data_IF_775319009381
#
_entry.id   IF_775319009381
#
_cell.length_a   1.000
_cell.length_b   1.000
_cell.length_c   1.000
_cell.angle_alpha   90.00
_cell.angle_beta   90.00
_cell.angle_gamma   90.00
#
_symmetry.space_group_name_H-M   'P 1'
#
loop_
_entity.id
_entity.type
_entity.pdbx_description
1 polymer ?
#
# COMPACT_ATOMS: atom_id res chain seq x y z
N UNK A 1 22.19 -65.52 -1.44
CA UNK A 1 22.01 -63.88 -1.43
C UNK A 1 21.16 -63.02 -2.29
N UNK A 2 20.38 -63.99 -3.04
CA UNK A 2 19.59 -63.49 -3.81
C UNK A 2 18.09 -62.68 -4.00
N UNK A 3 17.74 -62.78 -2.60
CA UNK A 3 16.39 -62.25 -1.91
C UNK A 3 16.50 -61.10 -1.66
N UNK A 4 17.78 -60.88 -0.70
CA UNK A 4 17.71 -60.01 -0.08
C UNK A 4 18.42 -58.51 -0.86
N UNK A 5 18.81 -58.64 -2.28
CA UNK A 5 19.45 -58.03 -3.16
C UNK A 5 17.95 -57.16 -3.88
N UNK A 6 17.37 -58.01 -4.04
CA UNK A 6 15.87 -57.87 -4.55
C UNK A 6 15.10 -57.15 -3.29
N UNK A 7 14.77 -57.29 -2.24
CA UNK A 7 14.16 -57.02 -1.35
C UNK A 7 14.80 -55.32 -0.92
N UNK A 8 15.82 -54.78 -1.20
CA UNK A 8 16.56 -53.77 -1.24
C UNK A 8 16.29 -52.69 -2.45
N UNK A 9 16.41 -53.75 -3.71
CA UNK A 9 15.75 -53.11 -4.56
C UNK A 9 14.49 -52.62 -5.01
N UNK A 10 13.70 -53.05 -4.67
CA UNK A 10 11.95 -52.82 -4.63
C UNK A 10 11.79 -51.72 -3.23
N UNK A 11 12.57 -52.02 -2.00
CA UNK A 11 12.65 -50.41 -1.24
C UNK A 11 12.74 -49.68 -2.06
N UNK A 12 14.56 -49.55 -2.46
CA UNK A 12 15.03 -48.15 -2.94
C UNK A 12 14.01 -47.68 -3.74
N UNK A 13 13.73 -48.62 -4.77
CA UNK A 13 12.25 -48.25 -6.42
C UNK A 13 11.49 -47.55 -5.62
N UNK A 14 10.94 -48.04 -4.69
CA UNK A 14 9.66 -47.42 -4.22
C UNK A 14 9.55 -46.66 -2.98
N UNK A 15 10.88 -45.94 -2.48
CA UNK A 15 11.03 -44.93 -2.04
C UNK A 15 11.41 -43.74 -3.02
N UNK A 16 12.02 -44.14 -4.01
CA UNK A 16 12.44 -43.22 -5.42
C UNK A 16 11.06 -42.64 -6.08
N UNK A 17 10.03 -43.85 -6.13
CA UNK A 17 8.83 -43.17 -6.64
C UNK A 17 7.79 -42.61 -5.62
N UNK A 18 8.07 -42.76 -4.32
CA UNK A 18 7.81 -42.31 -3.13
C UNK A 18 7.77 -40.41 -3.38
N UNK A 19 9.13 -40.58 -3.12
CA UNK A 19 10.28 -39.15 -3.26
C UNK A 19 9.83 -38.47 -4.54
N UNK A 20 9.59 -38.88 -5.48
CA UNK A 20 9.48 -38.33 -6.98
C UNK A 20 7.64 -38.09 -7.09
N UNK A 21 6.71 -38.69 -6.42
CA UNK A 21 5.38 -38.07 -6.10
C UNK A 21 5.11 -37.40 -4.78
N UNK A 22 6.26 -37.22 -3.61
CA UNK A 22 5.87 -36.00 -3.37
C UNK A 22 6.68 -34.52 -3.67
N UNK A 23 7.84 -35.02 -4.71
CA UNK A 23 8.27 -33.60 -5.34
C UNK A 23 6.97 -32.96 -6.66
N UNK A 24 6.88 -34.05 -7.03
CA UNK A 24 5.78 -33.75 -7.91
C UNK A 24 4.20 -32.70 -7.48
N UNK A 25 3.99 -33.24 -6.32
CA UNK A 25 3.08 -32.65 -5.12
C UNK A 25 3.07 -31.61 -5.09
N UNK A 26 4.73 -31.59 -4.23
CA UNK A 26 5.39 -29.71 -4.23
C UNK A 26 5.12 -28.83 -5.18
N UNK A 27 5.95 -29.46 -5.88
CA UNK A 27 5.69 -28.59 -7.71
C UNK A 27 4.03 -28.03 -8.08
N UNK A 28 3.47 -28.92 -7.67
CA UNK A 28 2.07 -28.71 -7.85
C UNK A 28 1.30 -27.55 -6.91
N UNK A 29 1.57 -27.90 -5.86
CA UNK A 29 1.17 -26.92 -5.15
C UNK A 29 1.93 -25.35 -4.86
N UNK A 30 3.16 -25.49 -4.92
CA UNK A 30 3.78 -24.29 -5.49
C UNK A 30 3.11 -23.54 -6.44
N UNK A 31 3.08 -24.22 -7.79
CA UNK A 31 2.16 -23.95 -8.82
C UNK A 31 0.85 -23.34 -9.11
N UNK A 32 0.44 -23.76 -8.22
CA UNK A 32 -1.29 -23.04 -7.69
C UNK A 32 -1.22 -21.98 -6.48
N UNK A 33 0.09 -22.22 -5.64
CA UNK A 33 -0.62 -21.28 -4.42
C UNK A 33 0.09 -19.57 -5.73
N UNK A 34 1.33 -19.49 -6.75
CA UNK A 34 1.87 -18.35 -7.64
C UNK A 34 0.15 -18.44 -8.30
N UNK A 35 -0.28 -19.50 -8.85
CA UNK A 35 -1.91 -18.96 -9.37
C UNK A 35 -2.83 -18.50 -8.87
N UNK A 36 -2.88 -18.34 -7.66
CA UNK A 36 -3.74 -18.07 -6.63
C UNK A 36 -3.16 -16.37 -6.64
N UNK A 37 -2.14 -16.55 -5.58
CA UNK A 37 -1.61 -14.97 -5.36
C UNK A 37 -1.65 -14.04 -6.79
N UNK A 38 -1.23 -14.64 -8.08
CA UNK A 38 -1.66 -13.96 -9.17
C UNK A 38 -2.61 -13.35 -9.49
N UNK A 39 -4.37 -14.05 -8.83
CA UNK A 39 -5.28 -13.67 -9.31
C UNK A 39 -5.77 -12.72 -8.56
N UNK A 40 -5.27 -13.23 -6.94
CA UNK A 40 -5.54 -12.37 -5.77
C UNK A 40 -5.09 -10.87 -6.13
N UNK A 41 -3.78 -10.98 -6.63
CA UNK A 41 -3.13 -9.47 -6.81
C UNK A 41 -3.60 -8.17 -7.62
N UNK A 42 -4.14 -9.35 -8.91
CA UNK A 42 -4.76 -8.96 -10.11
C UNK A 42 -6.22 -7.93 -9.14
N UNK A 43 -6.84 -9.06 -8.35
CA UNK A 43 -8.49 -8.59 -8.34
C UNK A 43 -7.67 -7.11 -7.58
N UNK A 44 -7.23 -7.21 -6.18
CA UNK A 44 -6.75 -6.08 -5.76
C UNK A 44 -6.16 -4.79 -6.39
N UNK A 45 -5.25 -4.91 -7.43
CA UNK A 45 -4.44 -3.84 -8.05
C UNK A 45 -5.91 -3.17 -8.73
N UNK A 46 -6.72 -4.20 -9.04
CA UNK A 46 -8.04 -2.75 -9.61
C UNK A 46 -9.03 -2.37 -8.48
N UNK A 47 -8.58 -2.94 -7.39
CA UNK A 47 -9.21 -1.88 -6.44
C UNK A 47 -8.08 -0.45 -5.86
N UNK A 48 -6.93 -0.92 -5.94
CA UNK A 48 -5.86 0.14 -5.92
C UNK A 48 -5.80 1.17 -7.03
N UNK A 49 -5.93 0.81 -7.80
CA UNK A 49 -6.03 1.83 -9.37
C UNK A 49 -7.76 2.11 -9.05
N UNK A 50 -8.49 2.16 -8.60
CA UNK A 50 -10.04 2.76 -8.42
C UNK A 50 -9.28 3.97 -7.17
N UNK A 51 -8.67 3.67 -5.98
CA UNK A 51 -8.60 4.63 -5.14
C UNK A 51 -7.82 5.13 -5.35
N UNK A 52 -6.25 4.72 -6.03
CA UNK A 52 -5.36 5.81 -6.61
C UNK A 52 -5.98 6.68 -7.58
N UNK A 53 -6.88 6.47 -8.66
CA UNK A 53 -7.71 7.90 -9.24
C UNK A 53 -8.44 8.20 -8.23
N UNK A 54 -9.29 8.40 -7.43
CA UNK A 54 -9.86 9.35 -6.80
C UNK A 54 -8.90 10.64 -6.42
N UNK A 55 -7.44 9.50 -5.86
CA UNK A 55 -6.33 10.21 -4.75
C UNK A 55 -6.19 11.31 -5.93
N UNK A 56 -5.72 11.30 -7.42
CA UNK A 56 -4.77 11.69 -8.26
C UNK A 56 -6.13 12.89 -8.83
N UNK A 57 -6.94 12.14 -9.15
CA UNK A 57 -8.05 12.78 -10.22
C UNK A 57 -9.29 13.34 -9.76
N UNK A 58 -9.88 12.55 -8.69
CA UNK A 58 -11.48 12.52 -8.30
C UNK A 58 -11.29 13.48 -6.80
N UNK A 59 -10.15 14.14 -6.06
CA UNK A 59 -9.67 14.53 -4.85
C UNK A 59 -10.43 16.07 -4.84
N UNK A 60 -10.30 16.52 -5.78
CA UNK A 60 -11.52 17.82 -5.96
C UNK A 60 -10.12 19.08 -5.92
N UNK A 61 -8.27 18.71 -5.86
CA UNK A 61 -7.34 19.70 -6.46
C UNK A 61 -7.47 19.69 -8.04
N UNK A 62 -7.32 21.23 -7.67
CA UNK A 62 -6.66 22.12 -9.24
C UNK A 62 -5.14 21.45 -9.57
N UNK A 63 -3.95 20.87 -9.60
CA UNK A 63 -3.10 20.76 -9.82
C UNK A 63 -2.24 22.12 -10.87
N UNK A 64 -2.86 22.94 -11.46
CA UNK A 64 -2.55 23.92 -12.29
C UNK A 64 -2.64 25.04 -11.03
N UNK A 65 -3.42 24.63 -9.89
CA UNK A 65 -3.46 26.09 -9.23
C UNK A 65 -3.63 25.53 -7.15
N UNK A 66 -3.27 24.98 -7.36
CA UNK A 66 -2.88 23.63 -5.87
C UNK A 66 -2.55 24.84 -4.76
N UNK A 67 -3.56 24.94 -3.44
CA UNK A 67 -3.48 25.67 -2.81
C UNK A 67 -1.47 25.48 -2.05
N UNK A 68 -1.21 25.79 -1.35
CA UNK A 68 -0.43 26.13 -0.56
C UNK A 68 -0.23 24.71 0.48
N UNK A 69 0.93 24.00 0.79
CA UNK A 69 1.19 22.56 1.11
C UNK A 69 1.04 22.59 2.60
N UNK A 70 0.47 22.30 3.20
CA UNK A 70 -0.35 22.43 4.40
C UNK A 70 0.11 20.91 5.21
N UNK A 71 0.50 19.49 4.49
CA UNK A 71 0.45 18.47 5.18
C UNK A 71 -0.20 17.39 4.29
N UNK A 72 -0.27 15.91 4.41
CA UNK A 72 -0.33 14.78 3.75
C UNK A 72 -2.24 14.73 3.57
N UNK A 73 -2.87 14.84 2.10
CA UNK A 73 -4.27 14.92 1.97
C UNK A 73 -5.18 13.77 2.87
N UNK A 74 -6.28 14.02 3.10
CA UNK A 74 -7.26 12.59 3.65
C UNK A 74 -6.88 11.61 2.09
N UNK A 75 -7.63 12.07 1.25
CA UNK A 75 -7.50 11.45 0.00
C UNK A 75 -6.14 10.11 -0.35
N UNK A 76 -4.76 10.73 0.57
CA UNK A 76 -3.63 9.82 0.42
C UNK A 76 -3.54 8.79 1.49
N UNK A 77 -4.18 8.90 2.50
CA UNK A 77 -4.70 8.28 3.76
C UNK A 77 -6.02 7.23 3.78
N UNK A 78 -6.70 7.79 2.90
CA UNK A 78 -8.29 6.66 2.23
C UNK A 78 -7.67 5.80 1.28
N UNK A 79 -6.39 6.46 0.32
CA UNK A 79 -5.85 5.10 -0.37
C UNK A 79 -4.64 4.44 0.14
N UNK A 80 -4.37 4.57 1.51
CA UNK A 80 -3.53 3.62 2.00
C UNK A 80 -4.54 2.76 2.66
N UNK A 81 -5.34 3.14 3.17
CA UNK A 81 -6.30 2.29 3.80
C UNK A 81 -6.61 1.11 2.93
N UNK A 82 -6.29 1.15 1.89
CA UNK A 82 -6.70 -0.16 0.85
C UNK A 82 -5.44 -1.01 0.75
N UNK A 83 -4.33 -0.72 0.97
CA UNK A 83 -3.57 -1.52 1.61
C UNK A 83 -3.49 -1.87 3.21
N UNK A 84 -4.13 -1.36 3.64
CA UNK A 84 -4.21 -1.37 5.26
C UNK A 84 -5.10 -2.67 4.93
N UNK A 85 -6.17 -2.41 4.80
CA UNK A 85 -7.41 -3.74 3.86
C UNK A 85 -6.57 -5.43 3.72
N UNK A 86 -6.13 -4.96 2.56
CA UNK A 86 -5.11 -6.35 2.31
C UNK A 86 -3.94 -6.66 2.91
N UNK A 87 -3.44 -6.03 3.93
CA UNK A 87 -2.32 -6.35 4.62
C UNK A 87 -3.65 -7.29 5.72
N UNK A 88 -4.40 -6.63 6.66
CA UNK A 88 -5.59 -7.23 7.29
C UNK A 88 -6.18 -8.89 6.92
N UNK A 89 -5.97 -8.73 5.49
CA UNK A 89 -6.51 -9.94 4.73
C UNK A 89 -6.00 -11.29 4.95
N UNK A 90 -4.71 -10.59 3.95
CA UNK A 90 -3.57 -11.55 4.16
C UNK A 90 -3.12 -12.05 5.37
N UNK A 91 -2.82 -11.18 6.30
CA UNK A 91 -2.43 -11.53 7.82
C UNK A 91 -3.25 -12.45 8.29
N UNK A 92 -4.66 -12.62 8.48
CA UNK A 92 -5.61 -13.63 8.70
C UNK A 92 -5.50 -14.85 8.04
N UNK A 93 -5.37 -14.82 6.94
CA UNK A 93 -5.48 -15.66 6.42
C UNK A 93 -4.19 -16.70 5.67
N UNK A 94 -3.11 -15.84 4.95
CA UNK A 94 -2.23 -16.51 4.47
C UNK A 94 -0.62 -15.37 5.15
N UNK A 95 -0.78 -15.54 6.29
CA UNK A 95 0.50 -14.86 6.72
C UNK A 95 1.95 -14.47 5.82
N UNK A 96 2.39 -16.26 5.66
CA UNK A 96 3.61 -16.43 4.95
C UNK A 96 4.02 -15.45 3.26
N UNK A 97 2.60 -15.28 2.91
CA UNK A 97 2.97 -14.58 1.62
C UNK A 97 2.67 -12.99 1.75
N UNK A 98 2.74 -12.55 3.07
CA UNK A 98 2.13 -10.83 3.35
C UNK A 98 3.18 -10.29 2.38
N UNK A 99 4.96 -10.50 2.82
CA UNK A 99 5.50 -10.05 2.18
C UNK A 99 5.37 -9.50 -0.13
N UNK A 100 5.62 -10.71 -0.11
CA UNK A 100 5.17 -10.68 -1.87
C UNK A 100 3.95 -10.55 -2.44
N UNK A 101 2.66 -10.17 -1.28
CA UNK A 101 1.36 -9.61 -1.74
C UNK A 101 1.80 -8.32 -1.68
N UNK A 102 2.00 -8.10 -0.61
CA UNK A 102 2.17 -6.21 -0.92
C UNK A 102 3.63 -5.87 -1.60
N UNK A 103 4.36 -6.65 -1.87
CA UNK A 103 5.77 -5.86 -2.87
C UNK A 103 4.99 -5.61 -3.73
N UNK A 104 4.18 -6.68 -4.71
CA UNK A 104 3.64 -6.69 -6.08
C UNK A 104 2.18 -5.80 -5.82
N UNK A 105 1.38 -5.27 -4.76
CA UNK A 105 0.97 -4.49 -5.22
C UNK A 105 1.48 -3.15 -4.69
N UNK A 106 2.30 -2.65 -4.26
CA UNK A 106 3.10 -1.44 -4.64
C UNK A 106 3.85 -1.54 -5.34
N UNK A 107 4.30 -1.99 -5.94
CA UNK A 107 5.13 -2.05 -7.20
C UNK A 107 3.40 -1.48 -8.23
N UNK A 108 2.93 -2.37 -8.54
CA UNK A 108 1.37 -1.85 -9.26
C UNK A 108 0.78 -0.71 -8.46
N UNK A 109 0.91 0.00 -7.47
CA UNK A 109 0.43 0.91 -6.87
C UNK A 109 1.22 2.43 -8.04
N UNK A 110 2.96 2.10 -7.65
CA UNK A 110 3.48 3.17 -8.40
C UNK A 110 3.35 3.12 -9.70
N UNK A 111 3.25 2.11 -10.83
CA UNK A 111 3.38 2.01 -12.07
C UNK A 111 2.10 2.41 -12.54
N UNK A 112 0.80 2.58 -11.37
CA UNK A 112 -0.90 2.95 -11.46
C UNK A 112 -0.69 4.77 -10.92
N UNK A 113 -0.02 4.90 -10.67
CA UNK A 113 0.50 6.22 -10.89
C UNK A 113 1.04 7.14 -11.76
N UNK A 114 2.19 6.07 -12.06
CA UNK A 114 2.75 6.90 -13.62
C UNK A 114 1.59 6.52 -15.16
N UNK A 115 1.17 5.26 -14.87
CA UNK A 115 -0.19 5.42 -15.74
C UNK A 115 -0.92 6.03 -15.93
N UNK A 116 -1.56 6.54 -14.40
CA UNK A 116 -2.83 7.39 -14.76
C UNK A 116 -2.03 9.07 -14.89
N UNK A 117 -0.98 9.25 -14.66
CA UNK A 117 -0.21 10.81 -14.56
C UNK A 117 -0.19 10.99 -16.53
N UNK A 118 0.51 9.57 -17.31
CA UNK A 118 0.41 9.38 -18.61
C UNK A 118 -0.45 9.88 -19.23
N UNK A 119 -1.39 8.94 -18.79
CA UNK A 119 -2.84 8.83 -19.54
C UNK A 119 -3.83 10.13 -19.57
N UNK A 120 -3.48 11.04 -18.13
CA UNK A 120 -4.20 12.54 -17.95
C UNK A 120 -3.33 13.30 -18.23
N UNK A 121 -2.07 13.21 -18.09
CA UNK A 121 -0.92 14.74 -18.96
C UNK A 121 -1.56 15.68 -19.83
N UNK A 122 -2.57 15.52 -20.57
CA UNK A 122 -3.34 16.57 -21.69
C UNK A 122 -4.14 16.74 -21.07
N UNK A 123 -5.25 16.19 -20.10
CA UNK A 123 -6.44 16.48 -19.54
C UNK A 123 -6.56 16.90 -18.28
N UNK A 124 -6.87 16.44 -17.01
CA UNK A 124 -6.78 16.74 -15.82
C UNK A 124 -5.67 17.04 -15.26
N UNK A 125 -4.64 16.95 -15.85
CA UNK A 125 -3.29 17.37 -15.18
C UNK A 125 -2.78 17.76 -16.34
N UNK A 126 -3.51 18.43 -17.45
CA UNK A 126 -2.29 19.64 -18.10
C UNK A 126 -1.87 20.53 -17.74
N UNK A 127 -2.15 21.02 -16.58
CA UNK A 127 -1.54 22.50 -15.94
C UNK A 127 -1.25 21.78 -14.70
N UNK A 128 0.17 21.96 -14.29
CA UNK A 128 0.72 21.42 -13.00
C UNK A 128 2.08 22.40 -12.26
N UNK A 129 1.29 23.08 -11.35
CA UNK A 129 2.16 24.42 -10.45
C UNK A 129 2.92 23.70 -9.93
N UNK A 130 4.04 24.67 -9.18
CA UNK A 130 4.88 24.20 -7.81
C UNK A 130 4.38 24.00 -6.70
N UNK A 131 3.27 24.22 -6.41
CA UNK A 131 2.56 23.68 -5.22
C UNK A 131 1.88 22.37 -5.37
N UNK A 132 1.03 21.97 -6.80
CA UNK A 132 1.09 20.74 -7.08
C UNK A 132 1.81 19.45 -7.49
N UNK A 133 3.14 20.30 -8.06
CA UNK A 133 4.49 19.59 -7.53
C UNK A 133 4.87 18.88 -5.69
N UNK A 134 5.02 19.58 -5.53
CA UNK A 134 5.01 19.78 -4.13
C UNK A 134 4.38 19.16 -3.25
N UNK A 135 3.14 19.42 -3.26
CA UNK A 135 2.31 18.72 -2.79
C UNK A 135 2.30 17.20 -2.94
N UNK A 136 2.72 16.38 -4.35
CA UNK A 136 2.54 15.09 -4.39
C UNK A 136 3.85 14.54 -4.09
N UNK A 137 5.23 15.67 -4.03
CA UNK A 137 6.47 15.01 -3.67
C UNK A 137 6.34 14.68 -2.43
N UNK A 138 5.50 15.21 -1.14
CA UNK A 138 5.05 15.61 0.20
C UNK A 138 4.29 13.95 0.02
N UNK A 139 3.43 13.53 -0.09
CA UNK A 139 2.83 12.32 -0.35
C UNK A 139 3.47 11.07 -1.05
N UNK A 140 4.42 11.05 -1.86
CA UNK A 140 4.75 9.96 -2.48
C UNK A 140 5.99 10.01 -1.15
N UNK A 141 6.44 10.73 -0.82
CA UNK A 141 6.88 10.31 0.30
C UNK A 141 6.72 9.61 1.39
N UNK A 142 5.52 10.42 1.85
CA UNK A 142 4.93 9.70 3.07
C UNK A 142 4.52 8.30 2.45
N UNK A 143 4.25 7.82 1.53
CA UNK A 143 3.90 6.37 0.61
C UNK A 143 5.15 5.74 1.00
N UNK A 144 6.15 6.48 0.41
CA UNK A 144 7.49 5.46 0.13
C UNK A 144 8.13 5.13 1.67
N UNK A 145 7.73 6.51 2.78
CA UNK A 145 8.71 5.69 3.85
C UNK A 145 7.58 5.26 4.70
N UNK A 146 6.46 4.70 4.94
CA UNK A 146 5.20 4.25 5.60
C UNK A 146 5.21 2.48 4.63
N UNK A 147 5.50 2.51 3.56
CA UNK A 147 5.47 1.13 2.53
C UNK A 147 6.87 0.62 2.28
N UNK A 148 7.68 1.29 2.81
CA UNK A 148 9.59 1.17 2.83
C UNK A 148 9.86 -0.62 3.09
N UNK A 149 9.27 -1.15 4.29
CA UNK A 149 9.06 -2.66 4.27
C UNK A 149 9.17 -3.84 3.28
N UNK A 150 7.77 -3.21 2.13
CA UNK A 150 6.90 -4.12 1.43
C UNK A 150 8.08 -3.53 -0.23
N UNK A 151 8.75 -2.04 -0.30
CA UNK A 151 9.20 -1.51 -1.44
C UNK A 151 10.36 -1.91 -1.69
N UNK A 152 9.62 -2.46 -3.33
CA UNK A 152 11.16 -3.39 -4.09
C UNK A 152 12.04 -2.44 -5.17
N UNK A 153 13.27 -3.21 -5.63
CA UNK A 153 14.06 -2.06 -6.16
C UNK A 153 13.35 -1.90 -7.45
N UNK A 154 12.25 -2.30 -8.39
CA UNK A 154 11.53 -2.11 -9.43
C UNK A 154 10.49 -1.06 -8.99
N UNK A 155 9.87 -1.33 -8.03
CA UNK A 155 8.94 -0.09 -7.48
C UNK A 155 9.71 1.39 -7.27
N UNK A 156 10.71 1.17 -6.73
CA UNK A 156 11.95 2.30 -6.23
C UNK A 156 12.11 3.03 -7.73
N UNK A 157 12.66 2.11 -8.93
CA UNK A 157 12.99 2.32 -10.22
C UNK A 157 11.55 3.41 -10.73
N UNK A 158 10.59 2.70 -10.72
CA UNK A 158 9.26 3.39 -11.11
C UNK A 158 8.80 4.62 -10.23
N UNK A 159 9.34 4.51 -8.97
CA UNK A 159 8.95 6.03 -8.69
C UNK A 159 9.93 7.15 -8.85
N UNK A 160 11.51 6.94 -9.08
CA UNK A 160 12.36 7.68 -9.92
C UNK A 160 11.97 8.46 -10.84
N UNK A 161 11.18 7.40 -11.53
CA UNK A 161 10.61 7.81 -12.98
C UNK A 161 9.41 8.13 -12.89
N UNK A 162 8.87 8.38 -11.76
CA UNK A 162 7.21 9.12 -11.68
C UNK A 162 7.90 10.47 -11.13
N UNK A 163 8.53 10.75 -10.06
CA UNK A 163 9.20 11.96 -9.86
C UNK A 163 9.97 12.59 -11.05
N UNK A 164 10.57 12.13 -12.03
CA UNK A 164 11.05 12.68 -12.97
C UNK A 164 10.09 13.34 -13.87
N UNK A 165 9.08 12.44 -14.22
CA UNK A 165 8.07 13.16 -15.29
C UNK A 165 7.71 14.16 -14.53
N UNK A 166 6.82 14.19 -13.73
CA UNK A 166 6.45 14.97 -12.13
C UNK A 166 7.29 16.42 -12.57
N UNK A 167 8.32 16.65 -12.13
CA UNK A 167 8.94 17.38 -12.53
C UNK A 167 9.07 18.05 -13.57
N UNK A 168 9.18 17.25 -14.72
CA UNK A 168 9.45 17.46 -16.25
C UNK A 168 7.69 18.58 -16.50
N UNK A 169 6.72 18.03 -15.78
CA UNK A 169 5.75 18.53 -16.54
C UNK A 169 5.29 19.96 -15.43
N UNK A 170 6.07 19.91 -13.89
CA UNK A 170 5.68 21.09 -13.65
C UNK A 170 7.01 22.25 -14.25
N UNK A 171 7.96 22.61 -14.41
CA UNK A 171 8.63 23.42 -15.44
C UNK A 171 8.43 23.31 -16.84
N UNK A 172 7.93 22.36 -17.43
CA UNK A 172 6.66 23.05 -18.57
C UNK A 172 5.84 23.81 -18.01
N UNK A 173 4.93 23.82 -17.39
CA UNK A 173 3.98 24.59 -16.56
C UNK A 173 4.46 26.13 -16.59
N UNK A 174 5.41 26.28 -16.40
CA UNK A 174 5.93 27.84 -15.77
C UNK A 174 6.26 27.98 -16.71
N UNK A 175 7.02 27.92 -17.68
CA UNK A 175 7.40 28.17 -19.42
C UNK A 175 5.91 28.48 -20.15
N UNK A 176 4.62 27.86 -20.03
CA UNK A 176 3.98 28.14 -20.71
C UNK A 176 3.14 29.06 -20.09
N UNK A 177 2.94 29.61 -19.17
CA UNK A 177 2.65 30.97 -18.55
C UNK A 177 2.94 32.37 -18.77
N UNK A 178 4.55 32.05 -19.22
CA UNK A 178 5.39 33.10 -19.77
C UNK A 178 4.75 33.94 -21.00
N UNK A 179 4.74 32.41 -21.88
CA UNK A 179 4.31 32.78 -23.44
C UNK A 179 3.16 33.40 -23.80
N UNK A 180 2.21 33.75 -22.54
CA UNK A 180 1.00 34.47 -23.36
C UNK A 180 1.09 35.41 -22.40
N UNK A 181 1.72 37.04 -23.07
CA UNK A 181 1.29 37.94 -22.70
C UNK A 181 -0.10 38.65 -22.69
N UNK A 182 -0.72 38.30 -22.02
CA UNK A 182 -2.37 39.07 -22.08
C UNK A 182 -2.14 40.57 -22.80
N UNK A 183 -3.00 40.72 -23.53
CA UNK A 183 -3.16 41.51 -24.43
C UNK A 183 -3.19 43.70 -23.60
N UNK A 184 -2.57 43.96 -23.54
CA UNK A 184 -2.94 45.69 -23.74
C UNK A 184 -3.65 45.76 -23.19
N UNK A 185 -4.17 46.77 -22.01
CA UNK A 185 -5.08 47.86 -21.72
C UNK A 185 -4.15 48.82 -21.62
N UNK A 186 -4.23 49.59 -22.23
CA UNK A 186 -3.55 50.99 -21.71
C UNK A 186 -3.61 51.99 -20.80
N UNK A 187 -3.27 52.24 -19.36
CA UNK A 187 -3.23 52.92 -18.58
C UNK A 187 -3.10 54.33 -18.90
N UNK A 188 -4.70 54.91 -19.36
CA UNK A 188 -4.37 56.37 -18.78
C UNK A 188 -3.97 56.79 -17.72
N UNK A 189 -2.88 57.21 -17.83
CA UNK A 189 -2.10 58.67 -17.23
C UNK A 189 -2.65 59.33 -15.62
N UNK A 190 -2.14 58.56 -14.30
CA UNK A 190 -2.57 59.90 -13.62
C UNK A 190 -2.39 58.77 -12.08
N UNK A 191 -1.35 58.84 -11.51
CA UNK A 191 -1.16 58.99 -10.05
C UNK A 191 0.04 58.35 -9.79
N UNK A 192 0.92 59.54 -8.64
CA UNK A 192 2.13 59.07 -8.69
C UNK A 192 1.72 58.48 -6.95
N UNK A 193 2.60 57.28 -6.02
CA UNK A 193 2.69 56.89 -4.89
C UNK A 193 1.35 55.61 -4.58
N UNK A 194 2.60 54.38 -4.95
CA UNK A 194 2.25 53.28 -4.24
C UNK A 194 3.56 52.23 -4.87
N UNK A 195 4.32 52.04 -3.67
CA UNK A 195 5.24 51.14 -3.62
C UNK A 195 4.90 49.89 -3.82
N UNK A 196 4.35 49.43 -4.70
CA UNK A 196 3.80 48.12 -4.90
C UNK A 196 4.93 46.93 -5.06
N UNK A 197 4.91 45.87 -3.83
CA UNK A 197 6.26 45.06 -3.90
C UNK A 197 5.89 43.77 -4.62
N UNK A 198 6.30 44.22 -6.34
CA UNK A 198 6.34 43.61 -7.47
C UNK A 198 7.56 42.66 -7.59
N UNK A 199 8.22 42.01 -6.86
CA UNK A 199 8.92 41.18 -6.58
C UNK A 199 8.36 39.64 -6.74
N UNK A 200 7.45 39.21 -6.84
CA UNK A 200 6.90 37.78 -7.36
C UNK A 200 5.99 37.88 -8.73
N UNK A 201 6.31 38.34 -9.55
CA UNK A 201 6.12 37.95 -11.23
C UNK A 201 7.30 38.03 -11.87
N UNK A 202 7.48 36.84 -11.64
CA UNK A 202 8.24 36.44 -13.21
C UNK A 202 9.67 35.76 -12.31
N UNK A 203 9.76 34.85 -11.65
CA UNK A 203 10.82 33.70 -10.69
C UNK A 203 10.23 33.05 -11.80
N UNK A 204 10.91 32.75 -13.15
CA UNK A 204 11.51 30.97 -13.46
C UNK A 204 11.97 30.35 -12.35
N UNK A 205 10.90 29.09 -11.89
CA UNK A 205 11.79 28.69 -10.94
C UNK A 205 12.10 27.40 -11.69
N UNK A 206 13.10 26.83 -11.21
CA UNK A 206 14.26 26.19 -12.22
C UNK A 206 13.94 24.46 -11.42
N UNK A 207 13.90 23.79 -12.05
CA UNK A 207 14.05 22.77 -11.80
C UNK A 207 14.60 22.08 -10.58
N UNK A 208 15.49 22.44 -10.06
CA UNK A 208 16.45 22.63 -8.79
C UNK A 208 16.08 23.24 -7.47
N UNK A 209 15.28 24.70 -7.58
CA UNK A 209 14.72 25.35 -7.11
C UNK A 209 13.35 24.15 -6.76
N UNK A 210 12.65 23.84 -7.30
CA UNK A 210 11.31 23.14 -7.41
C UNK A 210 11.55 21.80 -6.07
N UNK A 211 12.66 20.97 -6.77
CA UNK A 211 13.32 20.00 -6.00
C UNK A 211 13.59 20.54 -4.26
N UNK A 212 14.19 21.92 -4.20
CA UNK A 212 14.78 22.35 -3.23
C UNK A 212 13.05 22.71 -1.90
N UNK A 213 12.80 23.58 -2.55
CA UNK A 213 11.34 23.68 -2.21
C UNK A 213 10.43 22.44 -1.58
N UNK A 214 10.37 21.38 -2.53
CA UNK A 214 9.91 19.97 -2.14
C UNK A 214 10.11 19.40 -0.88
N UNK A 215 11.92 19.08 -0.88
CA UNK A 215 12.32 18.83 0.70
C UNK A 215 11.84 19.18 1.67
N UNK A 216 11.95 21.07 1.22
CA UNK A 216 11.35 21.41 2.79
C UNK A 216 10.59 21.39 3.00
N UNK A 217 9.31 21.77 2.07
CA UNK A 217 7.77 21.30 2.61
C UNK A 217 7.94 19.62 3.50
N UNK A 218 8.78 18.45 3.41
CA UNK A 218 8.86 17.22 3.71
C UNK A 218 9.37 17.28 5.13
N UNK A 219 10.64 18.09 5.40
CA UNK A 219 11.68 18.46 6.62
C UNK A 219 10.46 19.00 7.45
N UNK A 220 9.67 19.59 7.16
CA UNK A 220 8.59 19.81 7.96
C UNK A 220 7.78 19.72 8.51
N UNK A 221 7.01 19.58 7.25
CA UNK A 221 5.43 18.38 7.48
C UNK A 221 5.86 17.01 7.19
N UNK A 222 6.45 15.99 7.14
CA UNK A 222 6.54 14.79 6.43
C UNK A 222 6.41 13.75 8.14
N UNK A 223 7.24 14.38 9.24
CA UNK A 223 7.10 13.95 10.48
C UNK A 223 5.98 14.00 11.71
N UNK A 224 5.15 15.07 11.10
CA UNK A 224 4.11 15.65 11.94
C UNK A 224 2.55 14.32 11.68
N UNK A 225 3.14 14.45 9.99
CA UNK A 225 1.45 13.46 8.81
C UNK A 225 2.01 11.51 9.33
N UNK A 226 3.11 11.10 9.56
CA UNK A 226 3.58 10.10 10.35
C UNK A 226 3.11 9.79 11.78
N UNK A 227 2.78 10.59 12.63
CA UNK A 227 2.40 10.64 13.80
C UNK A 227 1.08 11.18 13.67
N UNK A 228 0.78 12.21 13.18
CA UNK A 228 -0.87 12.37 12.97
C UNK A 228 -1.96 10.63 12.44
N UNK A 229 -0.83 9.76 11.36
CA UNK A 229 -1.56 9.03 10.77
C UNK A 229 -1.28 7.18 11.38
N UNK A 230 -0.08 7.20 12.21
CA UNK A 230 0.70 6.56 12.57
C UNK A 230 -0.17 5.41 13.01
N UNK A 231 -1.52 5.38 13.86
CA UNK A 231 -2.74 4.56 14.31
C UNK A 231 -2.72 3.66 12.79
N UNK A 232 -3.20 4.33 12.08
CA UNK A 232 -3.87 4.11 10.31
C UNK A 232 -3.23 2.60 9.63
N UNK A 233 -1.45 3.42 9.78
CA UNK A 233 -0.62 2.49 9.21
C UNK A 233 0.33 1.83 9.84
N UNK A 234 0.08 1.59 11.22
CA UNK A 234 1.15 0.65 12.37
C UNK A 234 0.96 -0.54 11.66
N UNK A 235 0.05 -1.36 10.68
CA UNK A 235 -0.13 -2.61 10.49
C UNK A 235 1.68 -3.10 9.56
N UNK A 236 2.18 -1.73 9.10
CA UNK A 236 3.14 -2.13 7.70
C UNK A 236 4.54 -1.74 8.61
N UNK A 237 4.61 -1.24 10.00
CA UNK A 237 5.86 -0.93 11.15
C UNK A 237 6.16 -2.34 11.88
N UNK A 238 4.92 -2.61 12.39
CA UNK A 238 4.95 -3.98 13.53
C UNK A 238 5.27 -5.35 12.92
N UNK A 239 5.04 -5.46 11.42
CA UNK A 239 5.03 -6.68 10.28
C UNK A 239 6.44 -7.05 10.84
N UNK A 240 7.77 -6.12 10.95
CA UNK A 240 9.33 -6.28 11.21
C UNK A 240 9.42 -7.08 12.89
N UNK A 241 8.83 -6.70 13.77
CA UNK A 241 9.17 -6.63 15.05
C UNK A 241 8.49 -8.49 15.33
N UNK A 242 7.63 -8.77 15.18
CA UNK A 242 7.04 -10.26 14.98
C UNK A 242 7.26 -11.72 15.12
N UNK A 243 8.63 -11.58 14.15
CA UNK A 243 9.47 -12.43 13.85
C UNK A 243 10.76 -12.52 14.58
N UNK A 244 10.94 -11.51 16.02
CA UNK A 244 12.29 -11.31 16.46
C UNK A 244 12.02 -11.41 17.99
N UNK A 245 10.86 -11.70 18.33
CA UNK A 245 9.93 -12.20 19.77
C UNK A 245 11.47 -13.57 19.86
N UNK A 246 11.62 -13.41 21.56
CA UNK A 246 12.31 -14.83 22.10
C UNK A 246 10.97 -15.63 22.20
N UNK A 247 11.65 -17.12 22.60
CA UNK A 247 10.24 -17.78 22.68
C UNK A 247 9.72 -18.04 23.83
N UNK A 248 10.79 -17.37 24.88
CA UNK A 248 10.01 -16.74 26.39
C UNK A 248 8.69 -15.60 26.79
N UNK A 249 8.58 -14.68 25.22
CA UNK A 249 7.55 -13.62 25.42
C UNK A 249 6.18 -14.31 24.38
N UNK A 250 5.99 -15.63 24.03
CA UNK A 250 5.53 -16.46 23.06
C UNK A 250 4.76 -17.10 24.85
N UNK A 251 5.81 -17.82 25.05
CA UNK A 251 4.90 -18.70 26.53
C UNK A 251 4.98 -17.71 27.50
N UNK A 252 4.83 -16.11 27.75
CA UNK A 252 4.85 -15.25 28.56
C UNK A 252 3.09 -14.78 28.76
N UNK A 253 2.59 -14.45 26.81
CA UNK A 253 1.30 -14.35 26.28
C UNK A 253 0.61 -15.63 26.41
N UNK A 254 0.74 -17.00 26.39
CA UNK A 254 0.52 -18.09 26.25
C UNK A 254 -0.03 -18.62 28.17
N UNK A 255 0.79 -18.39 28.93
CA UNK A 255 0.97 -18.28 30.16
C UNK A 255 -0.75 -17.14 30.64
N UNK A 256 -0.80 -16.29 30.00
CA UNK A 256 -2.03 -15.37 30.39
C UNK A 256 -3.11 -15.86 30.50
N UNK A 257 -3.18 -16.90 29.27
CA UNK A 257 -4.43 -17.66 28.60
C UNK A 257 -4.81 -18.93 29.31
N UNK A 258 -4.40 -18.77 30.75
CA UNK A 258 -4.27 -20.21 31.64
C UNK A 258 -6.02 -20.29 31.91
N UNK A 259 -5.35 -22.09 32.16
CA UNK A 259 -6.53 -23.02 31.96
C UNK A 259 -8.03 -23.05 31.98
N UNK A 260 -8.14 -24.19 31.12
CA UNK A 260 -9.27 -24.97 30.49
C UNK A 260 -9.04 -26.10 30.53
N UNK A 261 -8.10 -26.61 31.59
CA UNK A 261 -8.05 -28.30 31.85
C UNK A 261 -8.31 -28.24 33.18
N UNK A 262 -8.88 -29.61 33.55
CA UNK A 262 -9.87 -30.63 33.23
C UNK A 262 -10.81 -31.16 34.36
N UNK A 263 -11.30 -32.32 34.66
CA UNK A 263 -10.62 -33.82 33.89
C UNK A 263 -12.01 -35.04 33.22
N UNK A 264 -11.62 -35.59 32.28
CA UNK A 264 -12.07 -36.52 32.31
C UNK A 264 -12.65 -37.65 33.35
N UNK A 265 -13.77 -37.67 33.06
CA UNK A 265 -14.32 -39.15 34.20
C UNK A 265 -15.08 -40.11 32.91
N UNK A 266 -14.45 -41.30 32.84
CA UNK A 266 -14.25 -42.60 32.57
C UNK A 266 -15.92 -43.37 33.44
N UNK A 267 -17.22 -43.55 32.94
CA UNK A 267 -17.67 -44.57 33.03
C UNK A 267 -18.75 -45.53 32.04
N UNK A 268 -17.98 -46.60 31.88
CA UNK A 268 -18.80 -47.00 30.17
C UNK A 268 -19.67 -47.67 30.79
N UNK A 269 -20.92 -48.80 30.15
CA UNK A 269 -22.10 -49.45 30.58
C UNK A 269 -23.30 -49.20 31.34
N UNK A 270 -24.50 -49.08 30.30
CA UNK A 270 -25.42 -49.63 30.16
C UNK A 270 -26.67 -49.12 29.32
N UNK A 271 -26.99 -49.78 28.46
CA UNK A 271 -28.15 -49.49 27.77
C UNK A 271 -29.74 -48.83 27.81
N UNK A 272 -30.30 -48.58 27.55
CA UNK A 272 -31.50 -48.39 26.92
C UNK A 272 -32.58 -46.88 27.66
N UNK A 273 -33.28 -47.09 26.53
CA UNK A 273 -33.86 -45.38 26.09
C UNK A 273 -35.66 -45.61 26.95
N UNK A 274 -36.06 -43.97 27.02
CA UNK A 274 -37.41 -43.53 27.16
C UNK A 274 -37.40 -42.01 27.98
N UNK A 275 -37.64 -40.96 27.01
CA UNK A 275 -38.95 -40.59 26.31
C UNK A 275 -39.74 -39.35 26.44
N UNK A 276 -39.64 -38.88 25.02
CA UNK A 276 -39.99 -37.24 25.24
C UNK A 276 -42.00 -37.30 25.88
N UNK A 277 -42.19 -36.13 26.40
CA UNK A 277 -42.82 -35.36 25.67
C UNK A 277 -43.25 -34.03 26.37
N UNK A 278 -43.87 -32.80 25.20
CA UNK A 278 -44.48 -31.79 25.79
C UNK A 278 -44.40 -30.79 26.05
N UNK A 279 -44.82 -29.81 25.08
CA UNK A 279 -45.27 -28.27 25.01
C UNK A 279 -45.55 -27.71 26.35
N UNK A 280 -45.16 -26.43 26.34
CA UNK A 280 -45.97 -24.79 26.55
C UNK A 280 -45.20 -23.85 26.29
N UNK A 281 -45.90 -23.42 26.15
CA UNK A 281 -45.84 -21.88 25.07
C UNK A 281 -46.46 -20.94 26.64
N UNK A 282 -45.90 -19.62 26.88
CA UNK A 282 -46.21 -18.85 27.29
C UNK A 282 -45.69 -17.22 27.11
N UNK A 283 -46.29 -16.23 26.13
CA UNK A 283 -45.48 -14.95 25.81
C UNK A 283 -45.89 -14.50 26.48
N UNK A 284 -45.52 -12.69 27.25
CA UNK A 284 -46.66 -11.58 27.26
C UNK A 284 -45.55 -10.84 28.87
N UNK A 285 -45.07 -10.13 28.85
CA UNK A 285 -45.30 -8.75 27.84
C UNK A 285 -44.08 -7.63 28.08
#
# INVERSE_FOLDING_TARGET
MSFQASYYLFYCRGRDEEDSDMQDLVMSFSGLEEKVLEQYTFAKASLIRTAATNYLLDSGVQWGGAPAVKGVRDAAVELLHTLVAVHAEVFAACKPLMDKTLGILVEGLIDTFLSLFHENKTKDLRSFDANGFCQLMLELEYFETILNPHFTSDARESLKSLQGVLLEKATESVTETIETPSHHRRPTRGSEDALSDDRQQGMTVSPDDLIALAQQYSSELLQGELERTRINTACFVESSALDSVPESARAAYASFRGSMDSPSRNFRGNSQPVGSPGFSRQRRR
#
